data_IF_850738741690
#
_entry.id   IF_850738741690
#
_cell.length_a   1.000
_cell.length_b   1.000
_cell.length_c   1.000
_cell.angle_alpha   90.00
_cell.angle_beta   90.00
_cell.angle_gamma   90.00
#
_symmetry.space_group_name_H-M   'P 1'
#
loop_
_entity.id
_entity.type
_entity.pdbx_description
1 polymer ?
#
# COMPACT_ATOMS: atom_id res chain seq x y z
N UNK A 1 8.90 -9.25 15.85
CA UNK A 1 10.28 -8.94 16.70
C UNK A 1 11.36 -7.75 17.41
N UNK A 2 11.48 -7.20 16.18
CA UNK A 2 12.66 -6.50 16.44
C UNK A 2 12.08 -5.39 17.78
N UNK A 3 11.15 -4.70 17.42
CA UNK A 3 10.36 -4.11 18.14
C UNK A 3 10.46 -4.55 19.77
N UNK A 4 10.47 -5.73 19.96
CA UNK A 4 10.64 -6.32 21.54
C UNK A 4 11.62 -6.55 21.94
N UNK A 5 12.74 -6.80 21.02
CA UNK A 5 13.90 -7.05 21.46
C UNK A 5 14.98 -5.29 21.53
N UNK A 6 14.50 -4.33 20.80
CA UNK A 6 14.69 -2.88 21.46
C UNK A 6 14.49 -2.39 22.47
N UNK A 7 13.44 -3.09 23.24
CA UNK A 7 12.92 -2.76 24.16
C UNK A 7 13.08 -3.71 25.56
N UNK A 8 13.53 -4.70 24.86
CA UNK A 8 13.97 -5.93 26.11
C UNK A 8 12.68 -6.67 26.46
N UNK A 9 11.71 -6.52 25.98
CA UNK A 9 10.56 -6.90 26.33
C UNK A 9 10.38 -8.88 25.40
N UNK A 10 11.35 -9.28 24.89
CA UNK A 10 11.04 -10.51 24.53
C UNK A 10 11.19 -11.78 25.78
N UNK A 11 11.37 -11.59 26.69
CA UNK A 11 11.62 -12.73 28.15
C UNK A 11 10.18 -12.20 28.74
N UNK A 12 8.97 -10.99 28.79
CA UNK A 12 8.17 -10.90 29.76
C UNK A 12 6.93 -11.60 28.93
N UNK A 13 5.97 -11.45 29.96
CA UNK A 13 4.79 -12.18 29.04
C UNK A 13 4.00 -10.97 28.01
N UNK A 14 4.47 -10.25 27.69
CA UNK A 14 4.34 -9.19 26.23
C UNK A 14 5.07 -9.81 25.07
N UNK A 15 6.35 -11.04 25.52
CA UNK A 15 6.90 -11.33 24.46
C UNK A 15 6.24 -12.46 23.72
N UNK A 16 5.53 -13.08 24.89
CA UNK A 16 4.36 -14.32 24.55
C UNK A 16 3.32 -14.22 23.80
N UNK A 17 3.16 -12.64 24.00
CA UNK A 17 1.27 -11.99 23.30
C UNK A 17 1.85 -11.96 22.06
N UNK A 18 2.86 -11.54 21.18
CA UNK A 18 3.56 -11.05 20.38
C UNK A 18 3.40 -12.67 19.07
N UNK A 19 2.45 -12.53 18.10
CA UNK A 19 2.78 -13.61 17.04
C UNK A 19 2.90 -12.97 15.33
N UNK A 20 3.55 -13.52 15.07
CA UNK A 20 4.20 -13.01 13.31
C UNK A 20 2.74 -13.86 12.30
N UNK A 21 2.48 -13.64 11.27
CA UNK A 21 2.14 -14.01 10.10
C UNK A 21 2.82 -13.75 8.88
N UNK A 22 3.14 -14.52 8.10
CA UNK A 22 4.12 -14.45 6.78
C UNK A 22 3.77 -15.23 5.83
N UNK A 23 4.10 -14.95 4.69
CA UNK A 23 4.01 -15.81 3.48
C UNK A 23 5.02 -15.14 2.17
N UNK A 24 4.97 -15.89 1.23
CA UNK A 24 6.05 -15.62 0.21
C UNK A 24 4.95 -15.55 -0.77
N UNK A 25 3.95 -15.03 -0.74
CA UNK A 25 2.84 -14.66 -1.64
C UNK A 25 2.56 -13.48 -2.38
N UNK A 26 3.24 -12.44 -1.89
CA UNK A 26 3.47 -11.30 -2.44
C UNK A 26 4.89 -10.69 -2.19
N UNK A 27 5.67 -11.12 -1.72
CA UNK A 27 7.38 -10.26 -1.72
C UNK A 27 8.12 -11.22 -2.46
N UNK A 28 7.97 -12.63 -2.88
CA UNK A 28 8.70 -13.54 -3.60
C UNK A 28 7.80 -13.81 -4.84
N UNK A 29 6.62 -13.27 -4.52
CA UNK A 29 5.77 -13.35 -6.24
C UNK A 29 5.01 -14.42 -5.84
N UNK A 30 5.28 -15.67 -4.99
CA UNK A 30 4.67 -16.98 -5.56
C UNK A 30 3.34 -17.32 -4.66
N UNK A 31 2.32 -16.74 -4.48
CA UNK A 31 1.28 -16.62 -4.29
C UNK A 31 0.88 -18.81 -4.30
N UNK A 32 0.70 -19.06 -5.77
CA UNK A 32 1.11 -20.39 -6.28
C UNK A 32 0.93 -21.19 -5.18
N UNK A 33 2.07 -21.02 -4.98
CA UNK A 33 2.60 -22.02 -3.59
C UNK A 33 1.86 -22.32 -2.28
N UNK A 34 1.47 -21.66 -2.10
CA UNK A 34 0.53 -21.90 -0.66
C UNK A 34 1.59 -21.79 0.53
N UNK A 35 2.60 -21.06 0.62
CA UNK A 35 3.35 -21.08 1.45
C UNK A 35 3.11 -19.71 2.68
N UNK A 36 2.95 -20.51 3.76
CA UNK A 36 2.96 -19.35 4.79
C UNK A 36 3.28 -20.06 6.23
N UNK A 37 3.96 -19.11 7.14
CA UNK A 37 4.55 -19.53 7.84
C UNK A 37 3.78 -18.91 9.26
N UNK A 38 3.81 -19.22 10.49
CA UNK A 38 3.48 -18.71 12.17
C UNK A 38 4.83 -19.03 12.60
N UNK A 39 4.90 -17.93 13.16
CA UNK A 39 6.48 -17.40 14.34
C UNK A 39 5.51 -17.12 15.40
N UNK A 40 6.06 -17.68 16.51
CA UNK A 40 5.22 -17.13 18.18
C UNK A 40 6.49 -17.42 18.95
N UNK A 41 6.46 -16.39 20.53
CA UNK A 41 7.67 -17.35 21.19
C UNK A 41 6.61 -18.05 22.29
N UNK A 42 5.02 -18.04 22.25
CA UNK A 42 4.60 -18.84 23.30
C UNK A 42 4.60 -20.59 22.68
N UNK A 43 4.63 -20.80 23.71
CA UNK A 43 4.84 -22.48 23.10
C UNK A 43 3.48 -23.26 22.66
N UNK A 44 2.44 -22.92 23.66
CA UNK A 44 1.18 -23.42 23.79
C UNK A 44 0.82 -22.74 21.92
N UNK A 45 0.74 -21.79 21.36
CA UNK A 45 0.09 -21.31 20.40
C UNK A 45 0.87 -21.74 19.03
N UNK A 46 2.43 -22.47 19.15
CA UNK A 46 3.74 -23.02 18.18
C UNK A 46 2.45 -24.43 18.29
N UNK A 47 2.54 -25.25 19.45
CA UNK A 47 1.89 -26.56 19.73
C UNK A 47 0.64 -26.73 18.98
N UNK A 48 -0.17 -25.86 19.06
CA UNK A 48 -2.06 -25.42 18.85
C UNK A 48 -1.44 -25.56 17.20
N UNK A 49 -0.97 -24.58 16.51
CA UNK A 49 -0.82 -24.16 15.45
C UNK A 49 -0.63 -25.59 14.81
N UNK A 50 0.81 -26.18 14.90
CA UNK A 50 1.72 -27.21 14.22
C UNK A 50 0.45 -28.30 13.98
N UNK A 51 -0.33 -28.76 15.53
CA UNK A 51 -1.38 -29.53 15.07
C UNK A 51 -2.17 -29.46 14.09
N UNK A 52 -2.87 -28.07 14.12
CA UNK A 52 -3.56 -27.54 12.96
C UNK A 52 -3.14 -27.41 11.78
N UNK A 53 -2.05 -27.38 11.84
CA UNK A 53 -1.21 -27.07 10.30
C UNK A 53 -1.12 -28.54 9.39
N UNK A 54 -1.37 -29.52 10.27
CA UNK A 54 -2.32 -30.79 9.26
C UNK A 54 -2.97 -31.17 7.95
N UNK A 55 -4.28 -29.64 8.36
CA UNK A 55 -5.30 -29.18 7.22
C UNK A 55 -4.87 -28.70 6.31
N UNK A 56 -3.27 -27.98 6.30
CA UNK A 56 -3.16 -27.28 5.43
C UNK A 56 -1.89 -27.28 4.95
N UNK A 57 -0.83 -28.19 4.96
CA UNK A 57 0.48 -28.59 4.85
C UNK A 57 0.94 -27.83 4.08
N UNK A 58 2.41 -27.81 3.70
CA UNK A 58 3.01 -26.97 2.42
C UNK A 58 3.40 -28.51 2.04
N UNK A 59 2.96 -28.52 0.20
CA UNK A 59 3.79 -29.51 -0.22
C UNK A 59 5.34 -29.84 0.00
N UNK A 60 5.74 -31.25 0.20
CA UNK A 60 7.13 -31.43 0.18
C UNK A 60 8.61 -31.17 -0.52
N UNK A 61 7.47 -31.34 -1.92
CA UNK A 61 8.39 -30.54 -2.88
C UNK A 61 8.03 -29.46 -3.12
N UNK A 62 7.73 -28.36 -2.78
CA UNK A 62 7.59 -27.26 -2.73
C UNK A 62 8.13 -26.65 -1.36
N UNK A 63 8.64 -27.41 -0.18
CA UNK A 63 9.61 -27.18 0.84
C UNK A 63 10.95 -27.28 0.55
N UNK A 64 10.82 -28.39 -0.39
CA UNK A 64 12.40 -28.67 -1.07
C UNK A 64 12.82 -27.66 -1.85
N UNK A 65 12.14 -27.37 -2.86
CA UNK A 65 12.66 -26.13 -4.00
C UNK A 65 12.99 -24.83 -3.04
N UNK A 66 11.83 -24.42 -1.91
CA UNK A 66 12.20 -23.44 -1.61
C UNK A 66 13.48 -23.03 -0.48
N UNK A 67 13.51 -24.49 -0.08
CA UNK A 67 15.17 -24.70 0.64
C UNK A 67 16.09 -24.20 -0.21
N UNK A 68 16.26 -24.85 -1.46
CA UNK A 68 17.48 -24.47 -1.69
C UNK A 68 17.75 -22.77 -2.23
N UNK A 69 16.59 -22.59 -2.92
CA UNK A 69 16.07 -20.71 -3.15
C UNK A 69 16.70 -20.10 -2.32
N UNK A 70 16.37 -20.41 -1.08
CA UNK A 70 16.35 -19.39 0.43
C UNK A 70 17.55 -19.50 1.14
N UNK A 71 18.21 -21.14 0.42
CA UNK A 71 19.44 -21.08 1.08
C UNK A 71 21.00 -19.94 0.43
N UNK A 72 20.38 -20.30 -0.80
CA UNK A 72 21.48 -19.21 -1.96
C UNK A 72 20.95 -17.51 -1.37
N UNK A 73 22.33 -17.40 -0.22
CA UNK A 73 22.25 -15.76 0.17
C UNK A 73 22.82 -15.15 -0.80
N UNK A 74 23.93 -15.42 -2.41
CA UNK A 74 23.92 -14.22 -2.93
C UNK A 74 22.53 -14.16 -3.79
N UNK A 75 21.25 -14.84 -4.38
CA UNK A 75 20.38 -14.93 -4.75
C UNK A 75 19.39 -14.25 -3.81
N UNK A 76 19.43 -14.44 -2.71
CA UNK A 76 18.22 -13.93 -1.81
C UNK A 76 18.13 -12.34 -1.65
N UNK A 77 20.00 -11.80 -1.31
CA UNK A 77 20.99 -10.42 -1.43
C UNK A 77 20.50 -9.43 -2.22
N UNK A 78 20.57 -10.40 -3.33
CA UNK A 78 20.07 -9.94 -5.06
C UNK A 78 18.70 -9.57 -5.08
N UNK A 79 18.00 -10.29 -4.66
CA UNK A 79 16.30 -10.35 -4.76
C UNK A 79 15.69 -9.28 -4.03
N UNK A 80 16.24 -9.45 -3.12
CA UNK A 80 15.67 -8.61 -2.39
C UNK A 80 16.14 -6.91 -2.74
N UNK A 81 17.12 -6.59 -3.11
CA UNK A 81 17.72 -4.98 -3.36
C UNK A 81 16.81 -4.89 -4.83
N UNK A 82 16.91 -5.60 -5.63
CA UNK A 82 16.37 -5.35 -7.13
C UNK A 82 14.90 -5.85 -7.05
N UNK A 83 14.61 -6.43 -6.41
CA UNK A 83 12.92 -5.97 -6.23
C UNK A 83 11.93 -4.69 -5.11
N UNK A 84 13.03 -4.39 -4.61
CA UNK A 84 12.56 -2.91 -4.01
C UNK A 84 13.01 -1.92 -4.65
N UNK A 85 14.11 -1.93 -5.71
CA UNK A 85 14.66 -0.99 -6.57
C UNK A 85 13.28 -1.26 -7.87
N UNK A 86 12.89 -2.49 -8.43
CA UNK A 86 11.64 -2.07 -9.20
C UNK A 86 10.58 -1.94 -9.17
N UNK A 87 9.93 -1.77 -7.61
CA UNK A 87 8.73 -1.60 -6.88
C UNK A 87 8.59 -0.20 -6.75
N UNK A 88 9.59 0.56 -6.25
CA UNK A 88 9.96 1.60 -6.30
C UNK A 88 9.64 2.53 -7.20
N UNK A 89 10.56 2.26 -8.41
CA UNK A 89 10.53 2.68 -9.83
C UNK A 89 8.95 2.71 -10.68
N UNK A 90 8.37 1.58 -10.16
CA UNK A 90 7.33 1.48 -10.45
C UNK A 90 5.74 2.37 -9.82
N UNK A 91 5.83 2.23 -8.29
CA UNK A 91 5.36 3.40 -7.88
C UNK A 91 5.59 4.88 -8.17
N UNK A 92 6.46 5.28 -8.13
CA UNK A 92 7.15 6.48 -8.93
C UNK A 92 6.60 6.99 -10.06
N UNK A 93 6.68 5.78 -11.02
CA UNK A 93 5.67 5.83 -12.32
C UNK A 93 4.48 6.11 -12.17
N UNK A 94 3.71 5.51 -11.57
CA UNK A 94 2.12 5.59 -10.86
C UNK A 94 1.87 7.07 -10.72
N UNK A 95 2.77 7.11 -9.59
CA UNK A 95 1.93 8.79 -8.68
C UNK A 95 2.68 9.66 -9.54
N UNK A 96 3.43 10.10 -10.39
CA UNK A 96 4.08 10.63 -11.48
C UNK A 96 2.69 11.02 -12.39
N UNK A 97 2.12 9.63 -12.79
CA UNK A 97 1.21 9.96 -13.86
C UNK A 97 0.04 10.48 -12.90
N UNK A 98 -0.34 9.99 -12.15
CA UNK A 98 -1.58 10.33 -11.24
C UNK A 98 -1.76 11.82 -11.05
N UNK A 99 -0.18 12.31 -10.71
CA UNK A 99 0.28 13.71 -10.45
C UNK A 99 -0.32 14.70 -11.59
N UNK A 100 0.04 14.09 -12.81
CA UNK A 100 -0.13 15.01 -14.38
C UNK A 100 -1.94 14.77 -14.09
N UNK A 101 -2.57 14.11 -13.90
CA UNK A 101 -4.05 14.24 -13.66
C UNK A 101 -4.95 14.79 -12.72
N UNK A 102 -4.10 15.88 -11.77
CA UNK A 102 -4.09 16.31 -10.30
C UNK A 102 -4.98 15.17 -9.58
N UNK A 103 -4.53 13.68 -9.58
CA UNK A 103 -4.74 12.51 -8.64
C UNK A 103 -4.07 12.67 -7.77
N UNK A 104 -4.32 12.62 -6.48
CA UNK A 104 -3.43 12.71 -5.13
C UNK A 104 -3.23 11.28 -4.51
N UNK A 105 -2.12 10.56 -4.18
CA UNK A 105 -1.67 9.32 -3.64
C UNK A 105 -1.57 9.93 -2.10
N UNK A 106 -1.98 8.73 -1.09
CA UNK A 106 -1.41 8.56 0.19
C UNK A 106 -0.09 8.05 0.15
N UNK A 107 0.83 8.97 0.59
CA UNK A 107 2.27 8.68 0.76
C UNK A 107 2.85 7.54 1.45
N UNK A 108 2.89 6.54 0.89
CA UNK A 108 3.40 4.84 0.96
C UNK A 108 5.07 4.82 0.88
N UNK A 109 5.71 3.86 1.82
CA UNK A 109 6.39 3.37 0.88
C UNK A 109 7.26 1.83 0.73
N UNK A 110 5.84 1.07 1.11
CA UNK A 110 5.21 0.07 0.48
C UNK A 110 4.42 -0.65 0.10
N UNK A 111 4.65 -2.61 -0.49
CA UNK A 111 3.16 -2.71 -1.28
C UNK A 111 3.32 -2.69 -2.02
N UNK A 112 2.63 -2.97 -3.04
CA UNK A 112 2.41 -3.47 -4.11
C UNK A 112 1.26 -2.65 -5.36
N UNK A 113 0.86 -1.71 -4.29
CA UNK A 113 -0.64 -0.59 -4.79
C UNK A 113 -0.07 0.77 -4.07
N UNK A 114 -0.89 1.21 -4.36
CA UNK A 114 -1.18 2.71 -4.05
C UNK A 114 -2.45 3.25 -3.87
N UNK A 115 -2.84 3.76 -2.06
CA UNK A 115 -3.67 4.47 -2.06
C UNK A 115 -4.36 5.55 -2.81
N UNK A 116 -5.22 5.76 -3.49
CA UNK A 116 -5.59 6.99 -4.68
C UNK A 116 -6.53 7.65 -4.15
N UNK A 117 -6.59 9.02 -3.74
CA UNK A 117 -7.63 9.97 -3.95
C UNK A 117 -8.34 10.20 -4.84
N UNK A 118 -9.61 9.84 -5.15
CA UNK A 118 -10.44 10.49 -6.17
C UNK A 118 -11.53 10.92 -5.35
N UNK A 119 -11.65 11.78 -4.12
CA UNK A 119 -12.89 12.41 -3.53
C UNK A 119 -13.25 13.69 -4.65
N UNK A 120 -12.16 13.95 -5.18
CA UNK A 120 -12.62 15.40 -6.35
C UNK A 120 -13.32 14.98 -7.38
N UNK A 121 -13.61 13.70 -7.80
CA UNK A 121 -14.31 13.20 -9.25
C UNK A 121 -15.07 12.60 -8.97
N UNK A 122 -15.75 12.55 -7.40
CA UNK A 122 -16.81 11.52 -6.95
C UNK A 122 -18.18 12.99 -7.54
N UNK A 123 -19.18 12.63 -8.04
CA UNK A 123 -20.72 13.03 -8.18
C UNK A 123 -21.52 13.58 -6.72
N UNK A 124 -21.06 12.81 -5.77
CA UNK A 124 -21.49 13.26 -4.24
C UNK A 124 -20.06 12.16 -3.16
N UNK A 125 -20.15 13.07 -1.95
CA UNK A 125 -19.13 12.54 -1.23
C UNK A 125 -20.28 11.19 -0.65
N UNK A 126 -20.63 10.33 -1.01
CA UNK A 126 -21.06 8.83 -0.87
C UNK A 126 -20.00 8.06 -0.96
N UNK A 127 -20.96 7.00 -0.54
CA UNK A 127 -20.07 5.43 -1.01
C UNK A 127 -21.41 5.35 -2.47
N UNK A 128 -22.13 6.09 -2.46
CA UNK A 128 -23.27 5.90 -3.77
C UNK A 128 -22.75 6.57 -4.88
N UNK A 129 -22.04 7.49 -4.49
CA UNK A 129 -21.10 8.13 -5.62
C UNK A 129 -19.86 7.50 -5.56
N UNK A 130 -18.86 6.52 -4.64
CA UNK A 130 -18.02 6.01 -4.99
C UNK A 130 -18.17 5.15 -5.80
N UNK A 131 -19.39 4.10 -5.82
CA UNK A 131 -19.53 3.21 -6.97
C UNK A 131 -20.03 3.81 -8.19
N UNK A 132 -20.67 4.69 -8.41
CA UNK A 132 -20.83 5.11 -9.37
C UNK A 132 -19.50 5.41 -10.52
N UNK A 133 -19.12 6.22 -9.60
CA UNK A 133 -17.24 6.82 -10.26
C UNK A 133 -16.65 4.90 -10.60
N UNK A 134 -16.70 4.29 -9.65
CA UNK A 134 -15.88 2.98 -9.89
C UNK A 134 -16.45 2.22 -11.53
N UNK A 135 -18.04 2.14 -11.43
CA UNK A 135 -18.17 1.83 -12.66
C UNK A 135 -18.10 1.93 -13.35
N UNK A 136 -17.68 3.22 -13.78
CA UNK A 136 -17.26 4.69 -14.94
C UNK A 136 -15.84 3.89 -15.01
N UNK A 137 -14.75 4.09 -14.40
CA UNK A 137 -13.90 3.20 -14.05
C UNK A 137 -13.44 2.23 -15.08
N UNK A 138 -14.32 1.32 -14.76
CA UNK A 138 -14.63 -0.26 -14.91
C UNK A 138 -14.95 -0.28 -16.48
N UNK A 139 -16.30 0.38 -16.95
CA UNK A 139 -17.14 -0.13 -17.96
C UNK A 139 -16.45 0.73 -18.99
N UNK A 140 -16.10 2.29 -18.74
CA UNK A 140 -15.77 3.46 -20.07
C UNK A 140 -13.90 3.39 -19.85
N UNK A 141 -13.37 3.67 -18.70
CA UNK A 141 -12.19 3.37 -18.48
C UNK A 141 -11.74 2.01 -19.21
N UNK A 142 -11.49 0.77 -18.64
CA UNK A 142 -11.51 -0.47 -18.46
C UNK A 142 -10.52 -0.30 -17.61
N UNK A 143 -10.28 -0.58 -16.40
CA UNK A 143 -9.73 -0.20 -15.59
C UNK A 143 -10.55 -1.37 -14.38
N UNK A 144 -9.53 -2.38 -14.06
CA UNK A 144 -10.14 -2.37 -12.63
C UNK A 144 -9.38 -2.42 -11.61
N UNK A 145 -9.76 -1.46 -10.79
CA UNK A 145 -8.79 -0.95 -9.30
C UNK A 145 -10.30 -1.17 -8.49
N UNK A 146 -10.06 -1.25 -7.07
CA UNK A 146 -10.67 -2.07 -5.78
C UNK A 146 -11.33 -0.38 -5.50
N UNK A 147 -12.53 -0.13 -4.96
CA UNK A 147 -13.33 1.02 -4.37
C UNK A 147 -12.89 0.71 -2.96
N UNK A 148 -12.56 2.03 -2.19
CA UNK A 148 -12.49 1.98 -0.54
C UNK A 148 -13.72 1.29 0.32
N UNK A 149 -14.65 1.79 -0.36
CA UNK A 149 -15.51 0.66 0.56
C UNK A 149 -15.41 -0.69 0.38
N UNK A 150 -14.73 -1.57 -0.21
CA UNK A 150 -14.38 -2.53 -0.45
C UNK A 150 -13.01 -3.14 0.93
N UNK A 151 -12.70 -2.28 1.24
CA UNK A 151 -11.33 -2.73 2.37
C UNK A 151 -12.03 -2.04 3.60
N UNK A 152 -13.34 -1.10 3.56
CA UNK A 152 -14.41 -0.73 5.01
C UNK A 152 -13.41 0.41 5.48
N UNK A 153 -13.12 1.11 3.88
CA UNK A 153 -12.64 2.75 4.79
C UNK A 153 -13.87 3.34 4.82
N UNK A 154 -13.68 4.29 6.10
CA UNK A 154 -14.76 5.41 6.40
C UNK A 154 -15.14 6.17 5.53
N UNK A 155 -14.54 6.53 4.48
CA UNK A 155 -14.77 7.63 3.75
C UNK A 155 -14.86 7.36 2.79
N UNK A 156 -15.99 7.42 1.50
CA UNK A 156 -15.68 7.42 -0.04
C UNK A 156 -14.82 9.07 -0.72
N UNK A 157 -14.59 7.70 -1.52
CA UNK A 157 -13.59 8.18 -3.11
C UNK A 157 -12.24 7.59 -2.87
N UNK A 158 -12.02 6.70 -2.25
CA UNK A 158 -10.39 6.02 -1.73
C UNK A 158 -10.67 4.88 -2.59
N UNK A 159 -9.36 4.31 -3.58
CA UNK A 159 -9.51 3.54 -4.68
C UNK A 159 -7.71 2.63 -4.45
N UNK A 160 -8.00 1.41 -3.68
CA UNK A 160 -6.97 1.01 -4.35
C UNK A 160 -6.35 0.56 -5.73
N UNK A 161 -4.74 1.16 -6.22
CA UNK A 161 -4.96 1.31 -7.70
C UNK A 161 -3.09 -0.10 -7.71
N UNK A 162 -3.30 -1.04 -7.97
CA UNK A 162 -2.20 -2.17 -8.19
C UNK A 162 -0.86 -1.87 -9.18
N UNK A 163 0.00 -1.75 -9.26
CA UNK A 163 0.92 -1.43 -10.12
C UNK A 163 2.36 -2.35 -10.12
N UNK A 164 2.14 -3.98 -9.21
CA UNK A 164 3.40 -4.37 -9.79
C UNK A 164 3.54 -5.64 -10.40
N UNK A 165 2.06 -5.88 -11.25
CA UNK A 165 1.65 -7.36 -11.86
C UNK A 165 1.57 -6.79 -12.78
N UNK A 166 2.07 -5.46 -13.76
CA UNK A 166 2.04 -5.39 -15.19
C UNK A 166 3.31 -4.68 -16.09
N UNK A 167 3.27 -4.75 -17.33
CA UNK A 167 4.41 -4.28 -17.97
C UNK A 167 4.39 -2.76 -18.00
N UNK A 168 5.62 -2.10 -17.81
CA UNK A 168 5.44 -0.10 -18.50
C UNK A 168 4.46 0.32 -18.94
N UNK A 169 4.70 -0.28 -19.99
CA UNK A 169 3.70 -0.18 -21.25
C UNK A 169 2.33 -0.23 -20.63
N UNK A 170 1.66 -1.55 -20.33
CA UNK A 170 0.18 -1.91 -19.80
C UNK A 170 0.38 -0.48 -18.44
N UNK A 171 1.00 -0.20 -17.59
CA UNK A 171 0.76 1.19 -16.68
C UNK A 171 0.59 2.19 -17.24
N UNK A 172 1.68 2.90 -18.10
CA UNK A 172 1.38 3.75 -19.15
C UNK A 172 0.14 4.57 -19.77
N UNK A 173 -0.53 3.02 -20.53
CA UNK A 173 -1.34 2.88 -21.69
C UNK A 173 -2.59 3.42 -19.93
N UNK A 174 -2.43 2.31 -19.14
CA UNK A 174 -4.10 2.31 -18.12
C UNK A 174 -3.96 4.32 -17.24
N UNK A 175 -2.95 4.62 -17.56
CA UNK A 175 -2.32 6.10 -17.09
C UNK A 175 -3.40 7.27 -17.67
N UNK A 176 -3.02 7.33 -19.16
CA UNK A 176 -3.08 7.75 -19.91
C UNK A 176 -4.76 7.99 -20.26
N UNK A 177 -5.53 6.52 -20.20
CA UNK A 177 -6.63 5.68 -20.49
C UNK A 177 -7.58 6.95 -18.97
N UNK A 178 -7.08 7.21 -17.84
CA UNK A 178 -7.24 7.75 -16.98
C UNK A 178 -6.82 8.91 -17.06
N UNK A 179 -6.24 9.74 -17.31
CA UNK A 179 -6.01 11.54 -17.55
C UNK A 179 -6.96 11.64 -18.83
N UNK A 180 -7.52 10.99 -19.69
CA UNK A 180 -8.33 10.99 -20.81
C UNK A 180 -9.70 11.23 -20.16
N UNK A 181 -9.83 10.58 -19.16
CA UNK A 181 -11.24 10.50 -18.46
C UNK A 181 -11.73 11.54 -18.09
N UNK A 182 -10.17 11.99 -16.91
CA UNK A 182 -10.75 13.11 -16.09
C UNK A 182 -10.50 14.59 -16.85
N UNK A 183 -9.93 14.23 -17.98
CA UNK A 183 -10.19 15.40 -18.55
C UNK A 183 -11.44 15.46 -19.64
N UNK A 184 -11.78 14.68 -19.76
CA UNK A 184 -13.35 14.49 -20.15
C UNK A 184 -14.80 14.80 -19.13
N UNK A 185 -14.47 14.72 -17.94
CA UNK A 185 -15.13 15.27 -16.91
C UNK A 185 -15.58 16.40 -16.88
N UNK A 186 -17.04 17.10 -16.94
CA UNK A 186 -17.51 18.44 -16.95
C UNK A 186 -17.07 18.67 -15.58
N UNK A 187 -16.12 19.88 -15.72
CA UNK A 187 -15.63 20.62 -14.68
C UNK A 187 -16.70 21.64 -13.79
N UNK A 188 -17.29 21.05 -12.47
CA UNK A 188 -17.87 21.70 -12.34
C UNK A 188 -17.78 23.12 -11.19
N UNK A 189 -17.96 24.42 -11.28
CA UNK A 189 -17.40 25.86 -10.57
C UNK A 189 -17.06 25.67 -9.27
N UNK A 190 -17.18 24.21 -8.34
CA UNK A 190 -16.10 24.31 -7.37
C UNK A 190 -14.99 23.21 -7.68
N UNK A 191 -15.14 22.60 -8.59
CA UNK A 191 -13.68 22.03 -9.39
C UNK A 191 -13.22 22.88 -9.87
N UNK A 192 -13.20 23.72 -10.73
CA UNK A 192 -12.30 24.75 -11.36
C UNK A 192 -11.85 25.29 -9.87
N UNK A 193 -12.47 25.83 -9.04
CA UNK A 193 -11.89 26.78 -8.21
C UNK A 193 -10.66 25.46 -7.42
N UNK A 194 -11.00 24.44 -7.09
CA UNK A 194 -10.18 23.90 -6.47
C UNK A 194 -9.07 23.42 -7.37
N UNK A 195 -9.14 23.18 -8.40
CA UNK A 195 -8.32 23.66 -9.44
C UNK A 195 -7.14 23.88 -9.44
N UNK A 196 -7.70 25.45 -9.68
CA UNK A 196 -6.70 26.50 -9.39
C UNK A 196 -5.80 27.04 -8.22
N UNK A 197 -6.71 26.43 -6.99
CA UNK A 197 -6.04 26.30 -5.76
C UNK A 197 -4.65 25.59 -6.05
N UNK A 198 -5.15 24.55 -6.51
CA UNK A 198 -4.11 23.31 -6.37
C UNK A 198 -2.93 23.72 -7.67
N UNK A 199 -3.27 23.83 -8.68
CA UNK A 199 -2.03 24.78 -9.84
C UNK A 199 -1.42 25.87 -9.04
N UNK A 200 -1.91 26.28 -7.83
CA UNK A 200 -1.60 27.47 -6.95
C UNK A 200 -0.51 26.92 -6.00
N UNK A 201 -0.95 26.03 -5.35
CA UNK A 201 0.34 25.31 -4.66
C UNK A 201 1.15 24.40 -5.27
N UNK A 202 0.96 24.31 -6.12
CA UNK A 202 2.15 23.62 -7.51
C UNK A 202 2.96 24.37 -7.78
N UNK A 203 2.60 25.46 -7.89
CA UNK A 203 3.47 26.71 -8.24
C UNK A 203 4.34 27.15 -7.10
N UNK A 204 3.97 27.38 -6.04
CA UNK A 204 4.64 27.50 -5.07
C UNK A 204 5.36 26.55 -3.97
N UNK A 205 5.25 25.21 -4.29
CA UNK A 205 5.69 24.43 -3.94
C UNK A 205 7.25 23.88 -4.93
N UNK A 206 7.23 24.43 -6.44
CA UNK A 206 8.31 24.77 -6.82
C UNK A 206 9.28 26.03 -6.99
N UNK A 207 8.60 26.54 -5.91
CA UNK A 207 9.89 27.97 -5.33
C UNK A 207 10.12 27.85 -3.79
N UNK A 208 10.15 26.77 -3.48
CA UNK A 208 10.46 26.75 -1.68
C UNK A 208 11.90 25.22 -2.16
N UNK A 209 12.65 25.44 -0.94
CA UNK A 209 14.26 25.07 -1.15
C UNK A 209 13.54 23.96 -0.02
N UNK A 210 14.53 22.69 -0.26
CA UNK A 210 14.12 21.11 0.15
C UNK A 210 14.02 21.01 1.60
N UNK A 211 14.36 22.13 2.43
CA UNK A 211 14.61 21.83 3.94
C UNK A 211 13.50 22.55 4.68
N UNK A 212 12.52 23.11 4.19
CA UNK A 212 10.87 23.36 4.29
C UNK A 212 10.02 22.10 4.75
N UNK A 213 10.19 21.29 5.66
CA UNK A 213 8.92 20.30 5.88
C UNK A 213 10.20 19.34 7.14
N UNK A 214 9.38 20.60 8.52
CA UNK A 214 9.73 20.03 9.73
C UNK A 214 8.41 19.98 10.23
N UNK A 215 7.47 19.26 10.10
CA UNK A 215 6.14 19.09 10.96
C UNK A 215 6.34 19.13 11.96
N UNK A 216 6.47 20.04 13.07
CA UNK A 216 6.00 19.99 14.71
C UNK A 216 5.34 19.14 15.17
N UNK A 217 5.28 17.92 15.71
CA UNK A 217 4.90 17.46 16.76
C UNK A 217 5.04 17.87 18.03
N UNK A 218 3.75 19.00 18.42
CA UNK A 218 4.07 19.31 19.94
C UNK A 218 3.15 17.95 20.96
N UNK A 219 4.27 17.48 21.34
CA UNK A 219 3.73 16.54 22.69
C UNK A 219 2.99 17.73 23.58
N UNK A 220 1.97 17.51 23.81
CA UNK A 220 1.23 17.86 25.65
C UNK A 220 2.14 16.94 26.23
N UNK A 221 2.98 17.80 26.91
CA UNK A 221 3.49 17.17 28.26
C UNK A 221 2.81 18.27 29.08
N UNK A 222 1.10 17.87 30.31
CA UNK A 222 0.78 18.26 31.21
C UNK A 222 1.37 17.75 32.38
N UNK A 223 2.12 18.53 33.04
CA UNK A 223 2.86 18.74 34.35
C UNK A 223 2.15 19.94 34.37
N UNK A 224 1.46 19.41 36.44
CA UNK A 224 1.48 19.91 37.88
C UNK A 224 0.48 19.18 38.35
N UNK A 225 1.09 19.14 40.05
CA UNK A 225 2.53 20.00 40.48
C UNK A 225 2.02 19.44 42.08
N UNK A 226 3.52 19.54 42.86
CA UNK A 226 3.32 19.88 44.07
C UNK A 226 2.34 19.43 45.25
N UNK A 227 2.14 18.64 45.75
CA UNK A 227 2.87 18.73 47.41
C UNK A 227 2.86 17.97 48.12
#
# INVERSE_FOLDING_TARGET
>A
MEVLKNKDLINTDVGKRVHIVYSLSKDLGLPGFRIGAIYSNDKVVVSAATKMSSFGLISSQTQYLLSQILSDKKFTKNYLSENRRRLKQRHEMLEKALQKSSIKCLKSNAGLFSWVDMRGLLSSQTFEGEMELWKKIVYEVGLNISPGSSCHCSEPGWFRVCFANMSKETLDLAMQRLSSFVDSMPKTKDQIHRLKSLKKDLRKTKSLPKWVFTLSFTTTRSGMESM
#
